data_IF_442923477003
#
_entry.id   IF_442923477003
#
_cell.length_a   1.000
_cell.length_b   1.000
_cell.length_c   1.000
_cell.angle_alpha   90.00
_cell.angle_beta   90.00
_cell.angle_gamma   90.00
#
_symmetry.space_group_name_H-M   'P 1'
#
loop_
_entity.id
_entity.type
_entity.pdbx_description
1 polymer ?
#
# COMPACT_ATOMS: atom_id res chain seq x y z
N UNK A 1 -9.40 -22.96 17.91
CA UNK A 1 -9.22 -21.67 18.57
C UNK A 1 -7.38 -21.74 18.31
N UNK A 2 -6.51 -20.32 17.59
CA UNK A 2 -5.78 -19.96 17.60
C UNK A 2 -5.39 -18.60 18.17
N UNK A 3 -5.01 -18.60 18.91
CA UNK A 3 -5.06 -17.21 19.77
C UNK A 3 -4.06 -16.44 19.02
N UNK A 4 -4.14 -14.94 18.49
CA UNK A 4 -3.25 -14.21 17.72
C UNK A 4 -2.57 -13.57 18.65
N UNK A 5 -1.50 -13.20 18.54
CA UNK A 5 -0.41 -13.06 19.96
C UNK A 5 -0.35 -11.49 19.49
N UNK A 6 -0.58 -10.36 20.42
CA UNK A 6 -0.30 -9.14 20.41
C UNK A 6 0.89 -8.78 19.36
N UNK A 7 1.53 -7.82 19.05
CA UNK A 7 3.05 -7.54 18.95
C UNK A 7 2.92 -6.09 19.77
N UNK A 8 4.43 -6.53 20.64
CA UNK A 8 4.72 -5.45 21.64
C UNK A 8 5.69 -5.31 21.12
N UNK A 9 6.10 -3.75 20.30
CA UNK A 9 7.59 -3.41 20.06
C UNK A 9 8.02 -2.26 21.06
N UNK A 10 8.63 -3.58 21.71
CA UNK A 10 9.38 -2.20 22.99
C UNK A 10 10.13 -0.94 22.31
N UNK A 11 10.13 0.33 23.23
CA UNK A 11 10.62 1.50 22.77
C UNK A 11 11.89 1.83 22.95
N UNK A 12 13.02 1.99 22.40
CA UNK A 12 14.08 2.49 22.98
C UNK A 12 14.08 4.16 22.93
N UNK A 13 14.02 5.18 23.78
CA UNK A 13 14.14 6.27 23.93
C UNK A 13 15.64 6.96 23.82
N UNK A 14 15.39 8.19 22.99
CA UNK A 14 16.18 9.53 23.37
C UNK A 14 17.73 9.35 23.23
N UNK A 15 18.34 10.08 22.06
CA UNK A 15 19.16 11.16 22.30
C UNK A 15 19.36 12.43 21.33
N UNK A 16 18.53 13.79 21.47
CA UNK A 16 18.99 15.20 21.04
C UNK A 16 20.15 15.31 21.23
N UNK A 17 20.51 16.72 20.44
CA UNK A 17 19.93 17.88 19.81
C UNK A 17 21.17 18.67 19.44
N UNK A 18 21.07 19.09 18.15
CA UNK A 18 21.77 20.38 17.84
C UNK A 18 21.34 21.03 16.79
N UNK A 19 20.65 22.20 16.67
CA UNK A 19 19.94 23.36 16.17
C UNK A 19 20.72 24.56 15.72
N UNK A 20 20.75 24.93 14.22
CA UNK A 20 20.39 26.28 14.21
C UNK A 20 20.63 26.70 13.06
N UNK A 21 20.05 27.74 12.38
CA UNK A 21 18.91 28.05 11.51
C UNK A 21 18.47 28.62 10.34
N UNK A 22 17.41 28.40 9.65
CA UNK A 22 17.02 28.80 8.38
C UNK A 22 16.97 30.47 8.13
N UNK A 23 17.23 31.21 6.83
CA UNK A 23 16.21 31.64 6.56
C UNK A 23 15.17 31.41 5.13
N UNK A 24 14.17 32.15 4.47
CA UNK A 24 13.48 31.73 3.94
C UNK A 24 13.60 32.61 2.71
N UNK A 25 13.36 32.24 1.70
CA UNK A 25 13.03 32.87 0.51
C UNK A 25 11.78 32.25 -0.58
N UNK A 26 10.73 33.00 -0.96
CA UNK A 26 10.34 32.02 -2.13
C UNK A 26 10.56 32.76 -3.46
N UNK A 27 10.59 32.26 -4.85
CA UNK A 27 10.30 32.63 -5.68
C UNK A 27 10.16 31.70 -6.86
N UNK A 28 8.73 31.32 -7.37
CA UNK A 28 8.77 30.59 -8.49
C UNK A 28 9.61 31.28 -9.64
N UNK A 29 10.19 30.98 -10.94
CA UNK A 29 10.35 30.75 -11.80
C UNK A 29 10.41 29.63 -12.84
N UNK A 30 9.96 29.88 -14.01
CA UNK A 30 9.64 28.41 -14.90
C UNK A 30 11.00 29.29 -16.17
N UNK A 31 11.65 28.37 -16.63
CA UNK A 31 12.35 28.47 -17.26
C UNK A 31 11.66 27.61 -18.63
N UNK A 32 11.56 28.60 -19.65
CA UNK A 32 11.87 27.64 -21.05
C UNK A 32 12.28 28.54 -22.05
N UNK A 33 13.16 28.38 -22.78
CA UNK A 33 14.17 28.31 -23.94
C UNK A 33 13.05 28.80 -24.96
N UNK A 34 12.70 30.55 -25.17
CA UNK A 34 12.65 30.70 -26.81
C UNK A 34 13.39 30.18 -27.48
N UNK A 35 13.15 29.96 -28.51
CA UNK A 35 13.43 29.71 -29.55
C UNK A 35 12.53 30.63 -31.19
N UNK A 36 13.32 31.69 -30.92
CA UNK A 36 12.91 32.80 -32.26
C UNK A 36 12.88 32.04 -33.20
N UNK A 37 11.80 32.69 -34.12
CA UNK A 37 12.31 33.05 -35.97
C UNK A 37 11.23 34.32 -36.22
N UNK A 38 11.77 35.36 -36.42
CA UNK A 38 11.64 36.05 -36.87
C UNK A 38 11.78 36.07 -38.73
N UNK A 39 10.97 36.45 -39.40
CA UNK A 39 10.61 37.15 -41.04
C UNK A 39 9.38 36.83 -41.23
N UNK A 40 8.21 37.81 -41.97
CA UNK A 40 8.30 38.90 -42.16
C UNK A 40 7.11 39.47 -42.86
N UNK A 41 6.39 40.67 -42.77
CA UNK A 41 5.12 41.30 -43.33
C UNK A 41 5.17 41.07 -44.97
N UNK A 42 4.30 40.75 -45.36
CA UNK A 42 3.85 41.66 -46.63
C UNK A 42 2.30 41.31 -47.21
N UNK A 43 1.94 42.27 -46.85
CA UNK A 43 0.37 42.69 -47.18
C UNK A 43 0.32 42.15 -48.85
N UNK A 44 -0.90 41.77 -49.32
CA UNK A 44 -1.25 41.36 -50.59
C UNK A 44 -2.84 41.27 -50.08
N UNK A 45 -3.74 41.86 -50.30
CA UNK A 45 -4.97 41.95 -50.42
C UNK A 45 -5.47 40.74 -51.08
N UNK A 46 -6.65 39.64 -50.88
CA UNK A 46 -7.42 39.13 -51.89
C UNK A 46 -8.11 38.37 -50.98
N UNK A 47 -9.51 39.07 -50.48
CA UNK A 47 -10.59 38.22 -50.03
C UNK A 47 -10.88 36.92 -50.87
N UNK A 48 -10.90 35.61 -50.13
CA UNK A 48 -11.49 34.51 -50.54
C UNK A 48 -11.78 33.92 -49.17
N UNK A 49 -13.27 33.57 -49.17
CA UNK A 49 -14.04 33.34 -48.05
C UNK A 49 -13.80 31.50 -47.58
N UNK A 50 -13.55 31.16 -47.43
CA UNK A 50 -14.24 29.80 -47.05
C UNK A 50 -14.82 29.41 -46.09
N UNK A 51 -16.06 28.76 -46.28
CA UNK A 51 -16.84 28.11 -45.39
C UNK A 51 -16.37 27.59 -44.29
N UNK A 52 -17.24 27.37 -42.91
CA UNK A 52 -17.19 26.73 -41.91
C UNK A 52 -17.42 25.00 -42.42
N UNK A 53 -16.35 24.36 -41.85
CA UNK A 53 -16.54 22.95 -42.07
C UNK A 53 -14.79 22.86 -40.65
N UNK A 54 -15.57 22.45 -39.65
CA UNK A 54 -14.77 22.63 -38.57
C UNK A 54 -14.34 20.80 -38.51
N UNK A 55 -13.78 20.40 -39.10
CA UNK A 55 -13.15 19.09 -39.32
C UNK A 55 -12.88 18.76 -37.35
N UNK A 56 -13.19 17.94 -36.76
CA UNK A 56 -12.71 17.89 -35.10
C UNK A 56 -11.54 16.93 -35.61
N UNK A 57 -10.37 17.35 -35.60
CA UNK A 57 -9.20 16.13 -35.96
C UNK A 57 -9.11 15.76 -34.52
N UNK A 58 -9.57 14.78 -34.26
CA UNK A 58 -9.23 14.09 -33.34
C UNK A 58 -7.64 13.34 -33.42
N UNK A 59 -6.99 13.82 -33.40
CA UNK A 59 -5.59 13.10 -33.03
C UNK A 59 -5.74 12.03 -32.61
N UNK A 60 -5.71 10.90 -32.91
CA UNK A 60 -5.53 9.38 -32.34
C UNK A 60 -4.15 9.43 -32.25
N UNK A 61 -3.59 9.65 -30.99
CA UNK A 61 -2.19 9.00 -30.84
C UNK A 61 -2.06 7.34 -30.59
N UNK A 62 -1.76 6.39 -31.70
CA UNK A 62 -1.70 5.03 -31.67
C UNK A 62 -0.47 5.03 -31.41
N UNK A 63 -0.05 4.19 -30.39
CA UNK A 63 1.62 3.66 -29.69
C UNK A 63 1.05 2.08 -30.46
N UNK A 64 1.38 2.14 -31.30
CA UNK A 64 1.88 0.85 -32.00
C UNK A 64 3.41 0.25 -31.31
N UNK A 65 3.27 -0.67 -30.07
CA UNK A 65 4.55 -1.17 -29.24
C UNK A 65 3.80 -1.80 -28.42
N UNK A 66 3.75 -3.40 -28.55
CA UNK A 66 3.24 -3.87 -27.03
C UNK A 66 2.52 -3.12 -25.94
N UNK A 67 0.91 -3.62 -25.61
CA UNK A 67 0.53 -2.80 -24.90
C UNK A 67 0.49 -3.32 -23.55
N UNK A 68 1.20 -2.03 -23.19
CA UNK A 68 2.27 -2.33 -21.61
C UNK A 68 0.49 -1.73 -20.78
N UNK A 69 0.29 -2.70 -19.79
CA UNK A 69 -0.67 -2.22 -19.18
C UNK A 69 -0.76 -1.11 -18.13
N UNK A 70 -1.70 -0.36 -18.21
CA UNK A 70 -1.22 1.20 -17.48
C UNK A 70 -1.72 1.27 -16.05
N UNK A 71 -1.50 1.76 -15.06
CA UNK A 71 -1.83 1.87 -14.32
C UNK A 71 -3.54 2.22 -13.89
N UNK A 72 -4.07 3.01 -14.76
CA UNK A 72 -5.55 3.14 -14.52
C UNK A 72 -6.11 1.93 -15.28
N UNK A 73 -5.67 0.88 -15.90
CA UNK A 73 -5.97 -0.28 -16.31
C UNK A 73 -5.97 -0.98 -15.18
N UNK A 74 -4.97 -1.27 -14.18
CA UNK A 74 -4.90 -1.92 -13.08
C UNK A 74 -6.11 -1.46 -11.89
N UNK A 75 -6.43 -0.28 -11.82
CA UNK A 75 -6.99 0.34 -11.11
C UNK A 75 -8.25 -0.26 -11.49
N UNK A 76 -8.50 -0.10 -12.59
CA UNK A 76 -10.35 -0.45 -13.45
C UNK A 76 -10.49 -1.97 -13.10
N UNK A 77 -9.21 -2.45 -13.36
CA UNK A 77 -9.58 -4.42 -13.18
C UNK A 77 -9.65 -4.44 -11.97
N UNK A 78 -9.16 -3.92 -10.64
CA UNK A 78 -9.64 -3.87 -9.79
C UNK A 78 -10.72 -3.76 -9.08
N UNK A 79 -11.12 -2.66 -9.54
CA UNK A 79 -12.59 -1.93 -9.43
C UNK A 79 -14.01 -3.19 -9.92
N UNK A 80 -13.79 -3.78 -11.19
CA UNK A 80 -14.13 -4.83 -11.76
C UNK A 80 -14.05 -6.14 -11.30
N UNK A 81 -12.84 -6.46 -10.32
CA UNK A 81 -12.99 -7.99 -9.77
C UNK A 81 -13.78 -7.75 -8.18
N UNK A 82 -13.44 -6.62 -7.69
CA UNK A 82 -14.05 -6.08 -6.45
C UNK A 82 -15.14 -5.07 -6.34
N UNK A 83 -16.54 -5.09 -6.67
CA UNK A 83 -17.47 -4.05 -6.90
C UNK A 83 -18.24 -3.61 -5.21
N UNK A 84 -17.89 -4.55 -4.47
CA UNK A 84 -18.14 -3.62 -2.71
C UNK A 84 -17.71 -2.42 -2.51
N UNK A 85 -18.36 -1.47 -1.73
CA UNK A 85 -17.69 -0.19 -1.34
C UNK A 85 -16.94 -1.02 -0.32
N UNK A 86 -15.57 0.04 -0.47
CA UNK A 86 -14.39 0.15 0.61
C UNK A 86 -13.82 0.93 0.96
N UNK A 87 -14.54 0.63 2.82
CA UNK A 87 -14.52 2.25 3.58
C UNK A 87 -12.97 2.84 3.24
N UNK A 88 -13.24 4.11 3.21
CA UNK A 88 -12.40 4.97 2.57
C UNK A 88 -10.82 5.30 2.87
N UNK A 89 -10.59 4.89 4.66
CA UNK A 89 -9.55 4.49 5.20
C UNK A 89 -8.61 3.70 5.15
N UNK A 90 -9.41 2.72 4.25
CA UNK A 90 -8.77 1.21 3.60
C UNK A 90 -8.49 1.76 2.46
N UNK A 91 -9.07 2.01 1.62
CA UNK A 91 -9.21 2.17 0.00
C UNK A 91 -8.31 3.11 -0.39
N UNK A 92 -8.49 4.32 0.17
CA UNK A 92 -7.32 5.53 -0.24
C UNK A 92 -5.72 4.46 -0.43
N UNK A 93 -5.33 4.01 0.76
CA UNK A 93 -4.19 3.13 1.24
C UNK A 93 -3.70 1.78 -0.16
N UNK A 94 -5.02 1.31 0.23
CA UNK A 94 -4.81 0.02 -1.19
C UNK A 94 -4.72 0.50 -2.30
N UNK A 95 -5.41 1.50 -2.99
CA UNK A 95 -5.57 2.30 -4.12
C UNK A 95 -3.89 3.07 -4.47
N UNK A 96 -3.13 3.25 -3.31
CA UNK A 96 -1.61 3.93 -3.27
C UNK A 96 -1.00 2.57 -3.44
N UNK A 97 -0.97 1.49 -2.77
CA UNK A 97 -0.11 0.43 -2.97
C UNK A 97 -0.25 0.00 -4.49
N UNK A 98 -1.39 -0.50 -5.12
CA UNK A 98 -1.71 -0.79 -6.34
C UNK A 98 -0.86 0.27 -7.16
N UNK A 99 -0.69 1.07 -6.80
CA UNK A 99 -0.24 1.90 -8.28
C UNK A 99 1.40 1.67 -7.80
N UNK A 100 2.25 1.61 -6.52
CA UNK A 100 3.15 1.34 -6.46
C UNK A 100 3.67 0.18 -6.69
N UNK A 101 2.94 -1.04 -6.60
CA UNK A 101 3.28 -2.64 -6.85
C UNK A 101 3.26 -2.53 -8.57
N UNK A 102 2.55 -1.79 -9.45
CA UNK A 102 2.05 -1.65 -10.96
C UNK A 102 3.72 -1.10 -11.46
N UNK A 103 3.78 0.00 -10.53
CA UNK A 103 5.07 0.20 -11.24
C UNK A 103 6.30 -0.29 -10.49
N UNK A 104 6.37 -1.30 -9.84
CA UNK A 104 7.03 -2.39 -9.73
C UNK A 104 7.17 -3.83 -10.59
N UNK A 105 5.93 -4.46 -10.59
CA UNK A 105 5.62 -5.42 -11.70
C UNK A 105 6.14 -5.25 -12.89
N UNK A 106 5.98 -4.16 -13.62
CA UNK A 106 5.75 -3.79 -14.51
C UNK A 106 7.10 -3.19 -14.95
N UNK A 107 8.02 -3.15 -14.31
CA UNK A 107 9.41 -2.91 -14.23
C UNK A 107 10.15 -4.04 -15.62
N UNK A 108 10.89 -4.12 -16.48
CA UNK A 108 12.01 -4.96 -17.27
C UNK A 108 12.65 -5.74 -16.54
N UNK A 109 12.78 -5.54 -15.59
CA UNK A 109 13.77 -6.28 -14.47
C UNK A 109 13.01 -6.97 -13.37
N UNK A 110 11.78 -6.84 -13.81
CA UNK A 110 10.72 -7.34 -11.91
C UNK A 110 10.95 -8.83 -12.42
N UNK A 111 10.92 -9.36 -11.54
CA UNK A 111 11.26 -11.37 -11.64
C UNK A 111 10.39 -11.50 -10.13
N UNK A 112 9.28 -12.23 -10.13
CA UNK A 112 8.44 -12.37 -8.82
C UNK A 112 9.66 -13.09 -7.66
N UNK A 113 9.48 -12.74 -6.67
CA UNK A 113 10.18 -13.52 -5.72
C UNK A 113 9.37 -13.98 -4.33
N UNK A 114 9.41 -15.05 -3.70
CA UNK A 114 8.83 -15.63 -2.25
C UNK A 114 8.98 -14.37 -1.63
N UNK A 115 10.13 -14.36 -0.98
CA UNK A 115 10.48 -12.80 -0.51
C UNK A 115 9.46 -11.65 -0.27
N UNK A 116 9.41 -11.12 -1.23
CA UNK A 116 8.66 -9.92 -1.86
C UNK A 116 6.83 -10.27 -1.40
N UNK A 117 6.96 -11.46 -1.87
CA UNK A 117 5.73 -12.07 -1.81
C UNK A 117 4.81 -12.03 0.11
N UNK A 118 6.28 -12.37 0.82
CA UNK A 118 5.55 -12.74 2.18
C UNK A 118 5.87 -10.94 2.75
N UNK A 119 6.87 -10.07 1.84
CA UNK A 119 6.99 -8.77 2.48
C UNK A 119 5.37 -8.44 2.30
N UNK A 120 4.66 -8.41 0.83
CA UNK A 120 3.54 -7.77 0.41
C UNK A 120 2.56 -8.70 1.37
N UNK A 121 2.67 -9.33 1.64
CA UNK A 121 1.46 -10.51 2.36
C UNK A 121 1.57 -9.58 3.65
N UNK A 122 2.41 -9.75 4.08
CA UNK A 122 2.21 -8.74 5.56
C UNK A 122 2.01 -7.21 5.58
N UNK A 123 2.67 -6.63 4.55
CA UNK A 123 1.91 -5.28 4.85
C UNK A 123 0.42 -5.02 4.24
N UNK A 124 -0.21 -6.38 3.35
CA UNK A 124 -1.72 -6.14 3.15
C UNK A 124 -2.12 -6.95 4.10
N UNK A 125 -1.75 -7.86 4.98
CA UNK A 125 -2.52 -8.01 6.59
C UNK A 125 -2.63 -7.48 7.22
N UNK A 126 -1.67 -6.16 7.69
CA UNK A 126 -1.22 -5.62 8.96
C UNK A 126 -2.66 -4.26 8.31
N UNK A 127 -2.72 -3.50 6.97
CA UNK A 127 -2.98 -3.14 6.65
C UNK A 127 -4.49 -3.51 6.59
N UNK A 128 -4.81 -4.39 6.35
CA UNK A 128 -6.29 -4.67 6.59
C UNK A 128 -6.94 -5.38 7.82
N UNK A 129 -6.25 -5.24 8.68
CA UNK A 129 -6.25 -5.73 10.25
C UNK A 129 -7.62 -5.00 10.57
N UNK A 130 -8.51 -5.52 11.40
CA UNK A 130 -9.85 -5.03 11.75
C UNK A 130 -10.79 -4.58 10.61
N UNK A 131 -10.43 -4.49 9.61
CA UNK A 131 -11.85 -4.52 8.35
C UNK A 131 -12.63 -5.44 9.09
N UNK A 132 -14.14 -5.32 8.52
CA UNK A 132 -15.56 -5.75 9.03
C UNK A 132 -16.05 -6.72 8.86
N UNK A 133 -15.47 -7.65 7.61
CA UNK A 133 -15.38 -8.69 6.76
C UNK A 133 -13.81 -9.47 6.52
N UNK A 134 -13.70 -10.59 7.15
CA UNK A 134 -12.30 -11.17 7.08
C UNK A 134 -12.94 -12.03 5.64
N UNK A 135 -13.81 -12.28 5.13
CA UNK A 135 -14.46 -12.75 3.42
C UNK A 135 -14.16 -11.79 2.84
N UNK A 136 -13.99 -10.60 2.57
CA UNK A 136 -14.07 -9.32 2.36
C UNK A 136 -12.56 -9.09 1.90
N UNK A 137 -11.71 -9.21 3.01
CA UNK A 137 -10.10 -8.79 3.61
C UNK A 137 -9.97 -9.90 2.25
N UNK A 138 -10.19 -11.13 2.50
CA UNK A 138 -9.46 -12.07 1.55
C UNK A 138 -10.14 -11.83 -0.23
N UNK A 139 -11.30 -11.73 -0.40
CA UNK A 139 -11.86 -11.21 -1.38
C UNK A 139 -11.05 -10.02 -2.10
N UNK A 140 -10.67 -8.93 -1.13
CA UNK A 140 -10.68 -7.61 -1.54
C UNK A 140 -8.29 -8.00 -1.93
N UNK A 141 -8.34 -9.17 -1.34
CA UNK A 141 -6.29 -9.39 -1.44
C UNK A 141 -6.42 -10.14 -3.30
N UNK A 142 -7.31 -11.20 -3.14
CA UNK A 142 -8.02 -11.85 -4.65
C UNK A 142 -8.04 -10.70 -5.89
N UNK A 143 -8.36 -10.29 -5.45
CA UNK A 143 -9.19 -8.88 -6.70
C UNK A 143 -7.41 -8.01 -7.21
N UNK A 144 -6.79 -7.74 -5.50
CA UNK A 144 -6.02 -6.90 -5.57
C UNK A 144 -4.71 -7.32 -6.78
N UNK A 145 -4.21 -9.26 -6.11
CA UNK A 145 -3.22 -9.61 -6.97
C UNK A 145 -3.68 -10.12 -8.91
N UNK A 146 -4.95 -10.14 -8.49
CA UNK A 146 -5.45 -10.76 -10.13
C UNK A 146 -5.18 -9.36 -11.16
N UNK A 147 -5.54 -8.20 -10.75
CA UNK A 147 -5.60 -6.81 -11.00
C UNK A 147 -4.00 -6.81 -11.52
N UNK A 148 -3.16 -7.03 -10.92
CA UNK A 148 -1.97 -7.09 -11.53
C UNK A 148 -1.04 -8.19 -12.53
N UNK A 149 -2.33 -9.24 -12.59
CA UNK A 149 -1.80 -10.21 -13.53
C UNK A 149 -1.25 -11.25 -12.81
N UNK A 150 -1.78 -11.56 -11.55
CA UNK A 150 -0.63 -12.31 -10.57
C UNK A 150 -1.24 -13.19 -9.87
N UNK A 151 -0.87 -14.73 -9.15
CA UNK A 151 -1.41 -15.66 -8.61
C UNK A 151 -1.51 -15.41 -6.95
N UNK A 152 -3.49 -15.45 -6.63
CA UNK A 152 -3.10 -14.73 -5.26
C UNK A 152 -2.91 -15.85 -4.34
N UNK A 153 -2.74 -17.30 -4.72
CA UNK A 153 -2.96 -18.41 -4.11
C UNK A 153 -1.51 -18.59 -4.12
N UNK A 154 -0.25 -18.39 -4.78
CA UNK A 154 0.78 -18.43 -5.05
C UNK A 154 1.31 -17.73 -3.81
N UNK A 155 0.91 -16.31 -3.77
CA UNK A 155 1.86 -15.45 -2.77
C UNK A 155 1.57 -16.02 -1.43
N UNK A 156 0.14 -16.42 -1.13
CA UNK A 156 -0.28 -16.88 0.15
C UNK A 156 0.58 -18.65 0.55
N UNK A 157 0.90 -19.12 -0.13
CA UNK A 157 1.43 -20.51 -0.36
C UNK A 157 2.91 -19.99 -0.23
N UNK A 158 3.40 -19.31 -0.82
CA UNK A 158 4.91 -18.91 -0.63
C UNK A 158 5.39 -17.87 0.76
N UNK A 159 4.62 -17.14 0.76
CA UNK A 159 4.69 -16.76 2.37
C UNK A 159 4.19 -17.58 3.11
N UNK A 160 3.49 -18.09 3.53
CA UNK A 160 3.53 -19.26 4.55
C UNK A 160 4.18 -20.20 4.72
N UNK A 161 4.69 -20.71 3.52
CA UNK A 161 6.27 -21.56 3.10
C UNK A 161 7.02 -21.03 4.09
N UNK A 162 7.93 -19.24 3.75
CA UNK A 162 8.64 -18.95 4.26
C UNK A 162 8.55 -18.49 5.81
N UNK A 163 7.25 -17.84 5.96
CA UNK A 163 7.04 -17.91 7.84
C UNK A 163 7.08 -18.92 8.25
N UNK A 164 6.71 -20.36 7.95
CA UNK A 164 7.31 -21.88 8.78
C UNK A 164 8.39 -21.94 8.75
N UNK A 165 9.35 -21.96 7.44
CA UNK A 165 10.33 -21.93 7.77
C UNK A 165 11.54 -21.23 8.95
N UNK A 166 11.19 -19.60 8.63
CA UNK A 166 11.72 -18.68 9.40
C UNK A 166 11.65 -18.84 10.95
N UNK A 167 10.47 -19.44 11.12
CA UNK A 167 10.53 -20.18 13.16
C UNK A 167 10.85 -20.89 13.03
N UNK A 168 11.61 -22.16 12.20
CA UNK A 168 12.33 -23.16 12.57
C UNK A 168 13.66 -22.86 12.47
N UNK A 169 13.55 -21.25 12.31
CA UNK A 169 15.40 -21.18 12.04
C UNK A 169 15.85 -20.48 13.57
N UNK A 170 17.26 -20.25 13.44
CA UNK A 170 17.92 -19.76 14.68
C UNK A 170 18.55 -18.52 13.72
N UNK A 171 18.80 -17.56 14.59
CA UNK A 171 19.84 -16.05 14.05
C UNK A 171 21.00 -16.26 12.75
N UNK A 172 21.79 -18.20 13.70
CA UNK A 172 22.94 -18.72 12.69
C UNK A 172 22.45 -19.31 11.79
N UNK A 173 21.18 -20.07 11.68
CA UNK A 173 21.16 -21.12 10.70
C UNK A 173 19.98 -19.99 9.22
N UNK A 174 19.72 -18.89 9.91
CA UNK A 174 19.14 -17.94 8.71
C UNK A 174 20.32 -17.11 7.87
N UNK A 175 21.60 -16.78 8.62
CA UNK A 175 22.39 -16.46 8.06
C UNK A 175 23.39 -17.48 6.84
N UNK A 176 22.93 -18.10 7.68
CA UNK A 176 23.97 -19.63 7.04
C UNK A 176 23.21 -20.52 5.86
N UNK A 177 22.22 -19.73 5.34
CA UNK A 177 21.56 -20.61 4.37
C UNK A 177 22.18 -21.22 3.30
N UNK A 178 22.89 -20.39 2.92
CA UNK A 178 24.10 -20.35 1.54
C UNK A 178 24.58 -22.02 1.85
N UNK A 179 25.11 -22.25 2.97
CA UNK A 179 25.93 -23.43 3.42
C UNK A 179 24.88 -24.90 3.45
N UNK A 180 23.35 -24.74 3.75
CA UNK A 180 22.59 -25.82 4.36
C UNK A 180 21.63 -26.01 2.26
N UNK A 181 20.99 -27.48 2.53
CA UNK A 181 19.74 -27.29 1.34
C UNK A 181 18.72 -27.64 1.98
N UNK A 182 17.75 -27.04 1.06
CA UNK A 182 16.19 -26.78 1.43
C UNK A 182 15.63 -26.07 0.23
N UNK A 183 14.46 -26.05 0.64
CA UNK A 183 13.82 -25.23 -0.85
C UNK A 183 13.53 -23.70 -0.70
N UNK A 184 13.53 -23.17 0.49
CA UNK A 184 13.85 -22.06 0.91
C UNK A 184 15.33 -21.76 1.02
N UNK A 185 16.02 -22.19 1.15
CA UNK A 185 17.70 -22.14 1.27
C UNK A 185 18.14 -22.16 -0.48
N UNK A 186 17.46 -22.99 -1.20
CA UNK A 186 17.56 -22.46 -2.49
C UNK A 186 16.86 -21.93 -3.48
N UNK A 187 15.77 -20.84 -2.99
CA UNK A 187 15.18 -19.63 -2.71
C UNK A 187 16.20 -18.75 -2.67
N UNK A 188 16.39 -18.59 -1.60
CA UNK A 188 17.41 -17.50 -0.91
C UNK A 188 18.97 -17.76 -1.87
N UNK A 189 19.15 -18.57 -2.36
CA UNK A 189 20.51 -18.97 -2.96
C UNK A 189 20.20 -18.29 -4.52
N UNK A 190 19.01 -18.42 -4.99
CA UNK A 190 18.81 -17.84 -6.37
C UNK A 190 18.82 -16.70 -6.38
N UNK A 191 18.18 -15.41 -4.91
CA UNK A 191 18.00 -14.48 -4.78
C UNK A 191 19.75 -13.73 -4.93
N UNK A 192 20.31 -14.15 -4.13
CA UNK A 192 21.42 -14.04 -3.68
C UNK A 192 22.67 -13.98 -5.02
N UNK A 193 22.45 -15.19 -6.04
CA UNK A 193 23.37 -15.06 -7.18
C UNK A 193 22.70 -13.84 -7.93
N UNK A 194 21.38 -13.94 -7.99
CA UNK A 194 20.60 -12.93 -9.11
C UNK A 194 21.07 -10.97 -8.52
N UNK A 195 21.08 -11.07 -7.15
CA UNK A 195 21.78 -9.61 -6.80
C UNK A 195 22.57 -9.47 -6.93
N UNK A 196 24.05 -10.49 -6.88
CA UNK A 196 25.14 -10.33 -7.06
C UNK A 196 25.25 -9.66 -8.72
N UNK A 197 24.88 -10.50 -9.34
CA UNK A 197 24.58 -10.46 -11.07
C UNK A 197 24.40 -8.88 -11.19
N UNK A 198 24.94 -8.58 -11.96
CA UNK A 198 24.47 -7.09 -13.33
C UNK A 198 23.11 -7.13 -13.83
N UNK A 199 22.04 -7.00 -13.07
CA UNK A 199 21.31 -6.52 -13.82
C UNK A 199 19.34 -7.08 -13.69
N UNK A 200 19.94 -8.59 -13.18
CA UNK A 200 18.59 -9.54 -12.73
C UNK A 200 18.20 -9.39 -11.57
N UNK A 201 18.58 -8.35 -10.60
CA UNK A 201 17.76 -8.33 -9.37
C UNK A 201 16.72 -6.77 -9.30
N UNK A 202 15.55 -6.62 -9.08
CA UNK A 202 14.60 -6.06 -8.74
C UNK A 202 14.10 -5.90 -7.17
N UNK A 203 15.31 -4.96 -6.88
CA UNK A 203 14.69 -4.34 -5.17
C UNK A 203 13.94 -3.55 -4.88
N UNK A 204 13.17 -3.83 -4.18
CA UNK A 204 11.27 -3.24 -3.43
C UNK A 204 11.11 -3.19 -2.28
N UNK A 205 10.58 -2.01 -1.83
CA UNK A 205 10.16 -1.90 -0.13
C UNK A 205 9.76 -3.51 0.66
N UNK A 206 9.15 -4.03 -0.69
CA UNK A 206 8.30 -5.16 -0.23
C UNK A 206 9.71 -6.07 0.11
N UNK A 207 10.35 -6.47 -0.50
CA UNK A 207 11.47 -7.34 -0.39
C UNK A 207 12.21 -6.68 1.20
N UNK A 208 12.32 -5.73 1.32
CA UNK A 208 12.98 -5.09 2.39
C UNK A 208 12.04 -5.87 3.92
N UNK A 209 10.59 -5.73 3.59
CA UNK A 209 10.07 -6.22 4.54
C UNK A 209 9.70 -7.56 5.05
N UNK A 210 10.20 -8.11 3.60
CA UNK A 210 9.77 -10.04 3.87
C UNK A 210 11.25 -9.93 4.38
N UNK A 211 12.36 -9.44 4.04
CA UNK A 211 13.62 -9.88 5.41
C UNK A 211 13.14 -9.81 6.42
N UNK A 212 13.25 -8.55 6.64
CA UNK A 212 12.20 -8.11 8.21
C UNK A 212 11.33 -9.09 9.06
N UNK A 213 10.43 -9.46 8.13
CA UNK A 213 9.29 -10.80 8.55
C UNK A 213 9.94 -11.87 8.84
N UNK A 214 10.98 -12.40 7.96
CA UNK A 214 12.05 -13.55 8.19
C UNK A 214 12.97 -13.53 9.53
N UNK A 215 13.34 -12.27 9.95
CA UNK A 215 14.14 -12.29 10.85
C UNK A 215 13.33 -12.00 12.43
N UNK A 216 12.10 -11.33 12.22
CA UNK A 216 10.98 -11.35 13.28
C UNK A 216 10.50 -12.85 13.64
N UNK A 217 10.32 -13.07 12.81
CA UNK A 217 9.65 -15.08 12.94
C UNK A 217 10.83 -15.73 13.68
N UNK A 218 12.11 -15.64 12.99
CA UNK A 218 13.33 -16.17 13.98
C UNK A 218 13.56 -15.71 15.38
N UNK A 219 12.79 -14.66 15.78
CA UNK A 219 13.27 -13.90 16.68
C UNK A 219 14.63 -13.08 17.00
N UNK A 220 14.66 -13.10 15.60
CA UNK A 220 16.80 -12.13 15.31
C UNK A 220 16.93 -11.20 14.73
N UNK A 221 15.78 -10.15 15.60
CA UNK A 221 15.93 -8.91 14.84
C UNK A 221 16.93 -7.74 15.35
N UNK A 222 18.12 -8.84 15.91
CA UNK A 222 19.34 -7.95 15.97
C UNK A 222 20.22 -7.10 14.68
N UNK A 223 20.74 -5.74 14.89
CA UNK A 223 20.94 -5.21 13.63
C UNK A 223 22.11 -6.01 12.81
N UNK A 224 22.84 -6.51 13.54
CA UNK A 224 24.22 -7.04 13.57
C UNK A 224 23.58 -8.59 12.30
N UNK A 225 22.05 -9.33 12.92
CA UNK A 225 21.88 -10.46 12.18
C UNK A 225 21.37 -9.67 10.69
N UNK A 226 20.78 -8.72 10.63
CA UNK A 226 20.36 -8.36 9.38
C UNK A 226 21.46 -7.53 8.87
N UNK A 227 22.62 -6.89 9.06
CA UNK A 227 23.64 -7.26 8.38
C UNK A 227 24.57 -7.94 7.95
N UNK A 228 24.64 -9.10 8.38
CA UNK A 228 24.90 -10.36 7.74
C UNK A 228 24.23 -10.85 7.08
N UNK A 229 22.77 -11.21 7.16
CA UNK A 229 21.95 -11.69 5.94
C UNK A 229 22.12 -10.84 4.81
N UNK A 230 21.43 -9.59 4.83
CA UNK A 230 21.78 -8.47 3.46
C UNK A 230 23.33 -8.89 3.04
N UNK A 231 24.44 -9.33 3.87
CA UNK A 231 25.35 -9.50 3.04
C UNK A 231 25.96 -10.77 2.17
N UNK A 232 24.88 -12.02 2.77
CA UNK A 232 24.95 -13.19 2.47
C UNK A 232 24.46 -13.35 1.01
N UNK A 233 23.00 -12.12 1.19
CA UNK A 233 22.24 -11.98 -0.26
C UNK A 233 22.57 -10.59 -1.58
N UNK A 234 23.44 -10.25 -0.69
CA UNK A 234 24.40 -9.48 -2.09
C UNK A 234 23.44 -8.41 -2.08
N UNK A 235 22.61 -7.65 -0.93
CA UNK A 235 21.72 -6.35 -0.76
C UNK A 235 22.61 -5.63 -0.12
N UNK A 236 22.03 -4.25 -0.57
CA UNK A 236 22.52 -2.95 0.01
C UNK A 236 21.75 -2.68 1.71
N UNK A 237 22.41 -2.98 2.70
CA UNK A 237 21.87 -2.38 4.29
C UNK A 237 21.28 -1.69 4.11
N UNK A 238 21.89 -0.41 3.46
CA UNK A 238 21.61 1.04 3.97
C UNK A 238 20.01 1.12 3.24
N UNK A 239 19.81 0.19 1.81
CA UNK A 239 18.46 0.77 1.19
C UNK A 239 17.45 -0.10 2.35
N UNK A 240 17.82 -1.25 2.39
CA UNK A 240 16.92 -2.08 3.69
C UNK A 240 16.77 -1.53 4.94
N UNK A 241 17.60 -0.33 5.65
CA UNK A 241 17.62 -0.38 7.20
C UNK A 241 15.87 0.87 6.37
N UNK A 242 16.64 1.85 5.32
CA UNK A 242 15.34 3.14 5.03
C UNK A 242 14.11 2.71 4.67
N UNK A 243 14.12 1.73 3.82
CA UNK A 243 12.46 1.24 3.55
C UNK A 243 12.16 0.65 5.09
N UNK A 244 12.85 0.23 6.20
CA UNK A 244 12.36 -0.71 7.18
C UNK A 244 11.95 0.57 7.74
N UNK A 245 12.38 1.93 7.66
CA UNK A 245 11.75 3.02 8.50
C UNK A 245 10.53 3.54 7.90
N UNK A 246 10.60 4.02 6.72
CA UNK A 246 9.40 4.18 5.73
C UNK A 246 8.17 3.47 6.15
N UNK A 247 8.39 2.35 6.52
CA UNK A 247 7.64 1.02 6.51
C UNK A 247 7.18 1.05 8.07
N UNK A 248 7.81 1.73 9.08
CA UNK A 248 7.59 1.62 10.29
C UNK A 248 6.29 2.88 10.71
N UNK A 249 6.79 3.95 9.93
CA UNK A 249 6.60 5.05 9.99
C UNK A 249 5.00 4.88 9.15
N UNK A 250 5.00 4.17 8.37
CA UNK A 250 3.63 4.23 7.63
C UNK A 250 2.68 3.48 8.47
N UNK A 251 2.96 1.99 8.83
CA UNK A 251 2.44 1.83 10.22
C UNK A 251 1.61 2.38 11.29
N UNK A 252 2.92 3.07 12.05
CA UNK A 252 1.99 3.64 13.14
C UNK A 252 1.09 4.94 12.52
N UNK A 253 1.04 5.41 11.38
CA UNK A 253 -0.33 6.40 11.03
C UNK A 253 -1.20 5.41 10.62
N UNK A 254 -1.30 4.14 9.94
CA UNK A 254 -2.32 3.86 9.93
C UNK A 254 -3.37 3.39 11.60
N UNK A 255 -2.09 2.91 12.33
CA UNK A 255 -2.37 2.83 13.48
C UNK A 255 -3.24 3.96 13.99
N UNK A 256 -2.75 4.93 14.09
CA UNK A 256 -3.55 6.40 14.60
C UNK A 256 -4.68 6.76 13.81
N UNK A 257 -4.83 6.31 12.83
CA UNK A 257 -5.94 6.82 11.95
C UNK A 257 -7.42 5.72 12.42
N UNK A 258 -6.96 4.62 12.61
CA UNK A 258 -8.05 3.06 12.55
C UNK A 258 -8.48 3.79 13.76
N UNK A 259 -7.79 4.18 15.25
CA UNK A 259 -8.09 4.18 16.59
C UNK A 259 -9.37 5.60 16.67
N UNK A 260 -8.41 6.75 15.67
CA UNK A 260 -9.54 7.50 15.57
C UNK A 260 -10.94 7.59 14.55
N UNK A 261 -10.72 6.58 13.94
CA UNK A 261 -12.54 5.92 12.99
C UNK A 261 -13.18 5.40 13.83
N UNK A 262 -12.53 4.22 14.68
CA UNK A 262 -13.29 3.51 15.99
C UNK A 262 -13.57 4.44 17.19
N UNK A 263 -13.43 5.84 17.13
CA UNK A 263 -13.57 6.42 18.43
C UNK A 263 -15.16 7.43 17.71
N UNK A 264 -14.58 7.55 16.22
CA UNK A 264 -15.80 8.38 15.44
C UNK A 264 -16.68 7.69 15.39
N UNK A 265 -16.68 6.08 14.99
CA UNK A 265 -17.95 5.19 14.90
C UNK A 265 -18.77 4.95 16.28
N UNK A 266 -18.12 4.96 17.32
CA UNK A 266 -18.54 4.64 18.87
C UNK A 266 -19.06 5.92 19.30
N UNK A 267 -18.68 6.78 18.88
CA UNK A 267 -19.14 7.90 19.25
C UNK A 267 -20.60 7.97 18.67
N UNK A 268 -20.78 7.96 17.13
CA UNK A 268 -21.86 8.42 16.41
C UNK A 268 -23.03 7.25 16.58
N UNK A 269 -22.54 5.75 17.30
CA UNK A 269 -23.26 4.60 17.67
C UNK A 269 -23.88 5.39 19.11
N UNK A 270 -23.30 5.80 20.10
CA UNK A 270 -23.74 6.25 21.21
C UNK A 270 -24.63 7.57 20.76
N UNK A 271 -24.72 8.43 19.86
CA UNK A 271 -25.35 9.60 19.82
C UNK A 271 -26.59 8.61 18.86
N UNK A 272 -26.76 8.02 18.48
CA UNK A 272 -27.82 7.15 17.55
C UNK A 272 -28.67 6.58 18.69
N UNK A 273 -27.72 5.97 20.04
CA UNK A 273 -28.52 5.32 21.08
C UNK A 273 -29.76 6.25 21.74
N UNK A 274 -28.74 7.33 21.94
CA UNK A 274 -29.24 8.22 22.57
C UNK A 274 -30.13 9.08 22.01
N UNK A 275 -30.30 9.40 20.66
CA UNK A 275 -31.54 9.89 20.00
C UNK A 275 -32.48 9.24 20.24
N UNK A 276 -32.75 7.19 19.86
CA UNK A 276 -33.57 6.43 19.63
C UNK A 276 -33.77 6.04 21.31
N UNK A 277 -33.04 6.56 22.34
CA UNK A 277 -33.79 6.50 23.87
C UNK A 277 -34.77 7.43 23.84
N UNK A 278 -34.31 8.49 23.79
CA UNK A 278 -35.44 10.16 23.48
C UNK A 278 -36.39 9.88 22.99
N UNK A 279 -35.90 9.42 21.84
CA UNK A 279 -37.41 9.10 20.76
C UNK A 279 -38.67 8.02 21.28
N UNK A 280 -37.69 6.79 21.76
CA UNK A 280 -38.48 6.51 22.51
C UNK A 280 -39.26 6.84 24.32
N UNK A 281 -38.68 7.69 25.13
CA UNK A 281 -39.36 8.37 26.24
C UNK A 281 -39.72 9.19 25.78
N UNK A 282 -39.92 10.12 24.51
CA UNK A 282 -40.60 10.69 23.78
C UNK A 282 -41.93 10.58 23.51
N UNK A 283 -41.97 9.03 22.87
CA UNK A 283 -43.64 8.50 22.09
C UNK A 283 -43.87 8.27 23.06
N UNK A 284 -43.31 7.90 24.86
CA UNK A 284 -43.98 6.86 25.95
C UNK A 284 -45.13 7.81 26.81
N UNK A 285 -44.28 9.33 26.65
CA UNK A 285 -45.02 10.57 27.34
C UNK A 285 -45.76 11.33 26.53
N UNK A 286 -46.05 10.98 25.49
CA UNK A 286 -47.15 11.30 24.66
C UNK A 286 -48.40 10.77 24.33
N UNK A 287 -47.96 9.51 24.89
CA UNK A 287 -49.15 8.27 24.94
C UNK A 287 -50.02 8.43 26.13
N UNK A 288 -48.90 8.50 27.66
CA UNK A 288 -49.52 8.66 28.29
C UNK A 288 -50.36 10.05 28.17
N UNK A 289 -49.98 10.74 28.35
CA UNK A 289 -50.78 12.28 28.04
C UNK A 289 -51.64 12.60 27.41
N UNK A 290 -51.71 11.48 26.29
CA UNK A 290 -53.15 11.17 25.23
C UNK A 290 -54.22 10.57 26.08
N UNK A 291 -54.03 9.43 26.87
CA UNK A 291 -54.59 9.17 28.02
C UNK A 291 -55.18 9.87 28.86
N UNK A 292 -54.31 10.31 29.69
CA UNK A 292 -54.63 11.49 30.45
C UNK A 292 -55.89 12.36 30.09
N UNK A 293 -55.82 12.69 28.80
CA UNK A 293 -56.72 13.43 28.27
C UNK A 293 -58.03 13.20 27.90
N UNK A 294 -58.36 11.79 27.58
CA UNK A 294 -59.08 10.92 27.67
C UNK A 294 -60.02 10.64 28.58
N UNK A 295 -59.33 10.75 29.53
CA UNK A 295 -59.87 10.50 31.48
C UNK A 295 -60.80 11.29 32.23
N UNK A 296 -60.15 12.39 31.80
CA UNK A 296 -60.85 13.57 32.65
C UNK A 296 -62.24 14.30 31.82
N UNK A 297 -62.48 14.21 30.71
CA UNK A 297 -63.86 14.01 29.91
C UNK A 297 -64.91 13.86 30.29
N UNK A 298 -65.59 13.32 31.64
CA UNK A 298 -66.46 12.57 31.80
C UNK A 298 -67.08 13.64 32.89
#
# INVERSE_FOLDING_TARGET
>A
MAAVNSISFSTLNQCSDRRFPVPSSRSLSSNFDGFRFRTSLFTHYSRVRPSTFSSRMVIHCMSAGTDVTTVAETKLNFLKAYKRPIPSIYNTVLQELIVQQHLMRYKRTYRYDPVFALGFVTVYDQLMEGYPSDEDREAIFQAYIKALNEDPEQYRIDAQKLEEWARSQTAASLVEFASREGEVESILKDIAERAGSKGNFSYSRFFAIGLFRLLELANATEPSILEKLCAALNIDKKGVDRDLDVYRNLLSKLVQAKELLKEYIDREKKKRDERAGSQTANEAITKCLGEYSMQTGL
#
